data_IF_837302803863
#
_entry.id   IF_837302803863
#
_cell.length_a   1.000
_cell.length_b   1.000
_cell.length_c   1.000
_cell.angle_alpha   90.00
_cell.angle_beta   90.00
_cell.angle_gamma   90.00
#
_symmetry.space_group_name_H-M   'P 1'
#
loop_
_entity.id
_entity.type
_entity.pdbx_description
1 polymer ?
#
# COMPACT_ATOMS: atom_id res chain seq x y z
N UNK A 1 -0.29 7.63 10.92
CA UNK A 1 0.84 8.02 11.41
C UNK A 1 1.36 6.77 12.38
N UNK A 2 0.98 6.18 13.10
CA UNK A 2 1.41 5.32 14.05
C UNK A 2 1.29 3.73 13.34
N UNK A 3 0.04 3.59 12.76
CA UNK A 3 -0.19 2.61 11.69
C UNK A 3 1.17 2.01 10.87
N UNK A 4 0.75 3.17 9.89
CA UNK A 4 2.05 3.27 8.93
C UNK A 4 3.94 2.76 9.65
N UNK A 5 4.24 3.85 10.72
CA UNK A 5 5.00 2.64 11.51
C UNK A 5 5.30 1.71 11.43
N UNK A 6 3.95 0.91 12.42
CA UNK A 6 4.03 -0.69 12.98
C UNK A 6 3.87 -1.30 11.84
N UNK A 7 3.33 -0.56 10.90
CA UNK A 7 3.36 -1.43 9.32
C UNK A 7 4.89 -1.78 8.72
N UNK A 8 5.31 -0.52 8.91
CA UNK A 8 6.84 -0.79 8.21
C UNK A 8 7.70 -1.37 9.26
N UNK A 9 7.65 -1.41 10.25
CA UNK A 9 8.45 -2.02 11.64
C UNK A 9 8.33 -3.49 11.63
N UNK A 10 6.81 -3.99 11.46
CA UNK A 10 6.55 -5.43 11.25
C UNK A 10 7.17 -5.80 9.61
N UNK A 11 6.85 -5.31 8.73
CA UNK A 11 7.07 -5.36 7.07
C UNK A 11 8.84 -5.65 7.43
N UNK A 12 9.38 -4.79 7.59
CA UNK A 12 11.01 -4.45 7.86
C UNK A 12 11.77 -6.19 8.89
N UNK A 13 10.84 -6.34 10.22
CA UNK A 13 11.26 -7.55 10.79
C UNK A 13 11.23 -8.40 10.36
N UNK A 14 10.70 -9.07 9.61
CA UNK A 14 10.05 -10.44 9.33
C UNK A 14 8.90 -10.48 7.56
N UNK A 15 10.11 -10.42 6.38
CA UNK A 15 9.63 -10.34 5.03
C UNK A 15 9.21 -11.68 5.02
N UNK A 16 9.75 -13.06 5.44
CA UNK A 16 9.71 -14.22 5.23
C UNK A 16 8.56 -15.00 6.09
N UNK A 17 8.14 -14.71 6.79
CA UNK A 17 6.43 -15.39 7.41
C UNK A 17 5.36 -14.51 6.99
N UNK A 18 4.62 -15.35 6.47
CA UNK A 18 3.67 -14.86 5.51
C UNK A 18 2.26 -14.35 6.53
N UNK A 19 2.58 -14.89 8.04
CA UNK A 19 1.67 -14.09 8.83
C UNK A 19 2.53 -12.44 9.45
N UNK A 20 3.17 -12.23 8.95
CA UNK A 20 4.02 -11.19 9.62
C UNK A 20 4.19 -10.20 8.78
N UNK A 21 3.97 -10.45 7.18
CA UNK A 21 4.08 -9.85 6.20
C UNK A 21 2.01 -9.31 5.78
N UNK A 22 1.30 -10.45 6.14
CA UNK A 22 -0.34 -10.38 6.41
C UNK A 22 -0.55 -9.00 7.50
N UNK A 23 -0.08 -9.12 8.13
CA UNK A 23 -0.05 -8.32 9.47
C UNK A 23 0.18 -6.86 9.26
N UNK A 24 1.89 -6.51 8.35
CA UNK A 24 2.27 -5.28 7.78
C UNK A 24 1.55 -5.14 6.48
N UNK A 25 0.17 -5.54 5.93
CA UNK A 25 -0.21 -5.32 5.00
C UNK A 25 -1.94 -4.80 5.87
N UNK A 26 -1.83 -5.75 6.87
CA UNK A 26 -3.34 -4.81 7.53
C UNK A 26 -3.14 -3.42 8.12
N UNK A 27 -1.94 -3.35 9.30
CA UNK A 27 -1.27 -1.94 8.80
C UNK A 27 -1.62 -0.80 8.10
N UNK A 28 -1.13 -1.13 7.24
CA UNK A 28 -0.99 -0.15 6.25
C UNK A 28 -2.18 -0.07 5.39
N UNK A 29 -3.16 -0.81 5.73
CA UNK A 29 -4.33 -0.81 5.44
C UNK A 29 -5.58 0.09 5.94
N UNK A 30 -4.84 -0.02 7.47
CA UNK A 30 -5.35 0.38 8.86
C UNK A 30 -5.20 1.95 8.76
N UNK A 31 -3.79 2.34 8.03
CA UNK A 31 -3.79 4.06 7.99
C UNK A 31 -4.60 4.52 6.90
N UNK A 32 -5.70 4.36 6.41
CA UNK A 32 -6.74 4.55 5.22
C UNK A 32 -7.63 5.17 6.23
N UNK A 33 -7.85 4.83 7.33
CA UNK A 33 -8.94 5.31 8.53
C UNK A 33 -8.40 6.75 8.96
N UNK A 34 -7.22 6.85 8.90
CA UNK A 34 -6.77 8.56 8.95
C UNK A 34 -7.03 9.58 8.18
N UNK A 35 -7.45 10.35 8.98
CA UNK A 35 -8.06 11.61 7.75
C UNK A 35 -6.58 12.27 7.22
N UNK A 36 -6.67 11.61 6.07
CA UNK A 36 -5.52 12.41 5.30
C UNK A 36 -6.23 13.32 3.75
N UNK A 37 -6.09 14.47 4.20
CA UNK A 37 -6.41 15.33 2.82
C UNK A 37 -5.67 15.01 1.66
N UNK A 38 -6.15 14.28 0.54
CA UNK A 38 -5.26 14.13 -0.39
C UNK A 38 -5.53 15.49 -1.29
N UNK A 39 -6.41 16.08 -0.92
CA UNK A 39 -6.39 17.61 -1.30
C UNK A 39 -5.19 18.40 -1.39
N UNK A 40 -4.34 18.35 -0.71
CA UNK A 40 -3.25 19.39 -0.14
C UNK A 40 -2.05 18.94 -1.15
N UNK A 41 -2.47 17.41 -1.66
CA UNK A 41 -1.00 17.38 -2.51
C UNK A 41 -1.25 17.82 -3.93
N UNK A 42 -0.18 18.30 -4.56
CA UNK A 42 0.15 19.04 -6.21
C UNK A 42 -0.60 18.44 -6.73
N UNK A 43 -1.13 19.03 -8.06
CA UNK A 43 -2.72 17.85 -8.89
C UNK A 43 -2.32 16.52 -9.63
N UNK A 44 -0.55 16.50 -9.66
CA UNK A 44 -0.67 15.23 -10.33
C UNK A 44 -0.30 14.54 -9.42
N UNK A 45 0.20 14.26 -8.03
CA UNK A 45 0.44 13.93 -6.97
C UNK A 45 -0.99 12.98 -6.29
N UNK A 46 -2.50 14.00 -6.55
CA UNK A 46 -3.67 14.15 -5.73
C UNK A 46 -3.98 12.84 -6.68
N UNK A 47 -4.13 12.39 -7.78
CA UNK A 47 -4.34 11.24 -8.17
C UNK A 47 -3.80 9.81 -7.73
N UNK A 48 -2.28 9.80 -7.36
CA UNK A 48 -1.97 8.73 -6.99
C UNK A 48 -2.55 8.53 -5.40
N UNK A 49 -2.46 9.72 -4.71
CA UNK A 49 -3.03 9.67 -3.47
C UNK A 49 -4.52 9.49 -3.04
N UNK A 50 -5.34 9.67 -4.18
CA UNK A 50 -7.04 9.27 -3.96
C UNK A 50 -6.36 7.89 -4.32
N UNK A 51 -5.60 7.22 -5.11
CA UNK A 51 -6.06 5.59 -5.55
C UNK A 51 -5.47 5.20 -4.44
N UNK A 52 -4.44 5.53 -4.02
CA UNK A 52 -3.85 4.63 -2.80
C UNK A 52 -4.68 4.68 -1.67
N UNK A 53 -5.34 5.61 -1.47
CA UNK A 53 -5.98 6.11 -0.13
C UNK A 53 -7.33 4.95 -0.33
N UNK A 54 -8.45 5.01 -1.33
CA UNK A 54 -9.20 4.32 -2.04
C UNK A 54 -8.94 2.52 -1.78
N UNK A 55 -7.52 2.26 -2.69
CA UNK A 55 -7.31 0.93 -2.79
C UNK A 55 -6.93 0.38 -1.22
N UNK A 56 -6.35 1.39 -0.11
CA UNK A 56 -5.90 0.55 1.31
C UNK A 56 -7.74 0.82 1.72
N UNK A 57 -8.81 1.35 1.90
CA UNK A 57 -9.73 1.30 2.43
C UNK A 57 -10.52 -0.02 2.17
N UNK A 58 -10.57 -0.03 0.54
CA UNK A 58 -11.10 -1.24 0.02
C UNK A 58 -10.34 -2.22 0.70
N UNK A 59 -9.35 -2.75 0.58
CA UNK A 59 -8.94 -4.39 0.78
C UNK A 59 -8.96 -4.01 2.97
N UNK A 60 -9.20 -3.07 3.25
CA UNK A 60 -9.00 -2.89 4.81
C UNK A 60 -9.84 -4.16 5.13
N UNK A 61 -11.39 -4.36 5.06
CA UNK A 61 -11.86 -5.10 5.50
C UNK A 61 -11.65 -6.84 5.29
N UNK A 62 -11.07 -7.17 4.41
CA UNK A 62 -11.06 -8.61 3.41
C UNK A 62 -9.33 -8.90 4.15
N UNK A 63 -8.63 -7.96 4.52
CA UNK A 63 -7.27 -8.28 5.25
C UNK A 63 -7.22 -8.54 6.47
N UNK A 64 -8.68 -7.47 7.43
CA UNK A 64 -8.57 -7.52 8.55
C UNK A 64 -9.52 -8.97 8.62
N UNK A 65 -10.47 -9.58 8.13
CA UNK A 65 -11.10 -11.09 8.13
C UNK A 65 -10.09 -11.85 7.72
N UNK A 66 -9.51 -11.95 6.75
CA UNK A 66 -8.20 -13.07 6.52
C UNK A 66 -7.25 -12.92 7.60
N UNK A 67 -6.97 -12.08 8.36
CA UNK A 67 -6.06 -12.14 9.12
C UNK A 67 -6.61 -12.62 10.68
N UNK A 68 -8.04 -12.05 10.74
CA UNK A 68 -8.72 -13.26 12.12
C UNK A 68 -9.05 -14.72 11.66
N UNK A 69 -9.11 -14.84 10.52
CA UNK A 69 -8.94 -16.42 9.74
C UNK A 69 -8.04 -17.63 9.93
N UNK A 70 -6.84 -16.71 9.92
CA UNK A 70 -5.24 -17.09 10.09
C UNK A 70 -4.59 -17.13 10.76
N UNK A 71 -4.74 -15.86 12.01
CA UNK A 71 -4.01 -16.19 13.24
C UNK A 71 -4.65 -16.57 14.72
N UNK A 72 -4.14 -17.38 15.18
CA UNK A 72 -2.91 -18.14 15.36
C UNK A 72 -2.52 -19.63 14.46
N UNK A 73 -3.73 -20.13 14.72
CA UNK A 73 -4.54 -21.64 14.20
C UNK A 73 -5.65 -21.21 13.09
N UNK A 74 -5.22 -21.71 11.89
CA UNK A 74 -6.03 -21.99 10.84
C UNK A 74 -7.59 -22.32 11.42
N UNK A 75 -8.78 -21.27 11.56
CA UNK A 75 -9.63 -21.19 12.16
C UNK A 75 -10.46 -22.41 11.83
N UNK A 76 -11.79 -23.71 12.08
CA UNK A 76 -12.47 -24.35 11.99
C UNK A 76 -13.37 -23.58 10.05
N UNK A 77 -13.24 -22.82 10.36
CA UNK A 77 -14.19 -21.57 9.34
C UNK A 77 -13.20 -22.23 8.20
N UNK A 78 -11.87 -21.79 7.86
CA UNK A 78 -11.02 -21.85 7.05
C UNK A 78 -10.75 -22.76 6.22
N UNK A 79 -10.55 -24.35 7.23
CA UNK A 79 -10.71 -25.48 7.13
C UNK A 79 -11.82 -26.09 6.28
N UNK A 80 -13.29 -25.22 6.76
CA UNK A 80 -14.48 -25.78 5.98
C UNK A 80 -14.43 -25.43 4.96
N UNK A 81 -14.60 -24.14 4.81
CA UNK A 81 -14.97 -23.50 3.76
C UNK A 81 -14.29 -22.44 3.37
N UNK A 82 -12.48 -23.55 2.29
CA UNK A 82 -11.57 -21.92 1.65
C UNK A 82 -12.28 -21.00 0.83
N UNK A 83 -13.16 -21.91 0.01
CA UNK A 83 -14.00 -21.22 -0.94
C UNK A 83 -14.15 -19.44 -0.91
N UNK A 84 -14.53 -19.39 0.54
CA UNK A 84 -14.93 -18.37 1.69
C UNK A 84 -14.33 -16.90 0.94
N UNK A 85 -12.74 -17.07 1.00
CA UNK A 85 -12.05 -16.05 0.84
C UNK A 85 -11.80 -15.32 -0.06
N UNK A 86 -12.10 -16.62 -1.24
CA UNK A 86 -12.28 -16.42 -2.96
C UNK A 86 -13.28 -15.10 -3.15
N UNK A 87 -14.36 -15.82 -2.59
CA UNK A 87 -15.37 -15.03 -3.14
C UNK A 87 -15.15 -13.42 -2.46
N UNK A 88 -15.09 -13.87 -1.20
CA UNK A 88 -14.81 -12.23 -0.47
C UNK A 88 -13.60 -11.73 -1.23
N UNK A 89 -12.92 -11.76 -1.80
CA UNK A 89 -11.72 -11.03 -2.47
C UNK A 89 -12.38 -10.35 -3.33
N UNK A 90 -13.39 -11.50 -4.38
CA UNK A 90 -13.88 -11.15 -5.41
C UNK A 90 -14.83 -9.88 -5.78
N UNK A 91 -15.36 -9.59 -4.52
CA UNK A 91 -16.59 -8.50 -3.63
C UNK A 91 -15.52 -7.67 -3.16
N UNK A 92 -14.49 -8.12 -2.70
CA UNK A 92 -13.71 -6.45 -2.37
C UNK A 92 -13.33 -5.98 -4.06
N UNK A 93 -12.39 -6.67 -4.88
CA UNK A 93 -12.00 -5.91 -5.95
C UNK A 93 -13.55 -5.45 -6.39
N UNK A 94 -14.33 -6.02 -6.87
CA UNK A 94 -15.42 -5.34 -7.25
C UNK A 94 -16.12 -4.20 -6.90
N UNK A 95 -15.83 -4.01 -5.45
CA UNK A 95 -16.39 -2.60 -4.30
C UNK A 95 -14.85 -2.07 -4.78
N UNK A 96 -14.10 -2.32 -4.80
CA UNK A 96 -12.69 -1.33 -5.18
C UNK A 96 -13.06 -0.65 -6.35
N UNK A 97 -13.69 -1.44 -7.92
CA UNK A 97 -13.75 -0.76 -9.14
C UNK A 97 -15.01 0.29 -8.90
N UNK A 98 -16.00 0.01 -7.98
CA UNK A 98 -17.12 0.99 -7.90
C UNK A 98 -16.67 1.85 -7.15
N UNK A 99 -15.61 1.97 -6.15
CA UNK A 99 -15.14 2.69 -5.59
C UNK A 99 -14.41 4.13 -6.09
N UNK A 100 -13.50 3.49 -7.07
CA UNK A 100 -12.69 4.14 -7.79
C UNK A 100 -14.18 4.91 -8.73
N UNK A 101 -14.61 4.50 -9.19
CA UNK A 101 -15.42 4.76 -10.64
C UNK A 101 -16.11 6.00 -10.12
N UNK A 102 -16.84 6.13 -9.05
CA UNK A 102 -17.30 6.89 -8.33
C UNK A 102 -16.67 8.21 -7.54
N UNK A 103 -15.53 8.31 -7.45
CA UNK A 103 -14.66 9.43 -6.71
C UNK A 103 -14.32 9.68 -8.15
N UNK A 104 -13.51 8.95 -8.85
CA UNK A 104 -13.60 9.95 -10.21
C UNK A 104 -14.45 10.43 -11.03
N UNK A 105 -15.88 9.81 -11.04
CA UNK A 105 -17.15 10.73 -11.66
C UNK A 105 -16.98 11.78 -10.96
N UNK A 106 -17.07 12.13 -9.58
CA UNK A 106 -17.29 13.06 -8.82
C UNK A 106 -15.97 14.06 -9.04
N UNK A 107 -14.99 13.60 -9.17
CA UNK A 107 -13.60 14.67 -9.63
C UNK A 107 -13.89 15.06 -11.17
N UNK A 108 -14.49 14.80 -11.71
CA UNK A 108 -13.82 14.70 -13.36
C UNK A 108 -15.63 15.76 -13.72
N UNK A 109 -16.90 15.28 -13.60
CA UNK A 109 -17.94 15.75 -14.02
C UNK A 109 -19.02 16.30 -13.07
N UNK A 110 -19.60 17.54 -12.84
CA UNK A 110 -20.69 17.87 -12.62
C UNK A 110 -22.04 17.19 -12.72
N UNK A 111 -21.87 17.04 -14.00
CA UNK A 111 -23.72 16.71 -15.26
C UNK A 111 -23.40 14.90 -14.34
N UNK A 112 -22.55 14.36 -14.05
CA UNK A 112 -22.77 12.86 -13.80
C UNK A 112 -22.54 12.77 -12.48
N UNK A 113 -22.26 13.49 -11.73
CA UNK A 113 -22.41 13.81 -10.10
C UNK A 113 -23.87 13.80 -9.73
N UNK A 114 -24.22 14.92 -10.75
CA UNK A 114 -26.14 14.68 -10.64
C UNK A 114 -27.18 13.44 -10.63
N UNK A 115 -26.74 12.83 -11.49
CA UNK A 115 -26.91 11.23 -11.91
C UNK A 115 -26.68 10.41 -11.00
N UNK A 116 -25.26 10.44 -10.28
CA UNK A 116 -25.04 9.30 -9.60
C UNK A 116 -25.79 10.08 -7.77
N UNK A 117 -25.80 10.94 -7.48
CA UNK A 117 -26.75 11.29 -6.74
C UNK A 117 -27.21 10.33 -5.74
N UNK A 118 -28.57 9.49 -6.31
CA UNK A 118 -29.79 8.85 -6.36
C UNK A 118 -29.18 7.69 -6.24
N UNK A 119 -28.36 7.01 -6.57
CA UNK A 119 -27.92 5.60 -6.95
C UNK A 119 -26.56 5.62 -5.82
N UNK A 120 -26.09 6.15 -5.44
CA UNK A 120 -24.70 6.40 -4.45
C UNK A 120 -25.04 6.30 -3.28
N UNK A 121 -26.25 6.59 -2.44
CA UNK A 121 -26.40 6.02 -1.18
C UNK A 121 -26.57 4.54 -0.75
N UNK A 122 -27.51 3.94 -2.10
CA UNK A 122 -27.97 2.75 -1.87
C UNK A 122 -26.06 1.99 -2.43
N UNK A 123 -25.68 2.23 -3.52
CA UNK A 123 -24.01 1.79 -3.31
C UNK A 123 -23.64 1.61 -2.39
N UNK A 124 -23.50 2.51 -1.29
CA UNK A 124 -22.62 2.97 -0.35
C UNK A 124 -23.09 2.00 1.08
N UNK A 125 -25.03 1.71 0.88
CA UNK A 125 -25.44 1.15 2.28
C UNK A 125 -25.08 -0.78 1.68
N UNK A 126 -25.14 -1.26 0.52
CA UNK A 126 -24.40 -2.43 0.50
C UNK A 126 -23.59 -2.88 0.47
N UNK A 127 -22.36 -1.51 -0.11
CA UNK A 127 -20.70 -1.72 0.37
C UNK A 127 -20.25 -1.79 1.68
N UNK A 128 -21.19 -0.86 2.41
CA UNK A 128 -21.59 -0.95 4.10
C UNK A 128 -21.87 -2.54 4.74
N UNK A 129 -23.18 -3.18 4.15
CA UNK A 129 -23.30 -4.37 4.52
C UNK A 129 -22.39 -5.77 4.31
N UNK A 130 -21.94 -5.38 3.03
CA UNK A 130 -20.33 -6.07 3.05
C UNK A 130 -19.49 -6.39 3.84
N UNK A 131 -19.20 -5.20 4.37
CA UNK A 131 -17.56 -4.59 4.90
C UNK A 131 -18.21 -5.02 6.27
N UNK A 132 -19.43 -4.73 6.58
CA UNK A 132 -20.17 -5.75 8.48
C UNK A 132 -20.20 -6.49 8.39
N UNK A 133 -20.86 -7.31 7.45
CA UNK A 133 -20.34 -8.80 7.30
C UNK A 133 -18.90 -9.69 7.26
N UNK A 134 -18.17 -8.57 6.12
CA UNK A 134 -16.80 -9.10 6.21
C UNK A 134 -15.94 -8.70 8.28
N UNK A 135 -16.39 -7.96 8.27
CA UNK A 135 -16.46 -7.63 9.78
C UNK A 135 -16.39 -8.58 10.93
N UNK A 136 -18.28 -8.50 10.77
CA UNK A 136 -18.88 -10.04 11.84
C UNK A 136 -18.08 -10.92 11.63
N UNK A 137 -17.92 -12.03 10.24
CA UNK A 137 -17.61 -13.00 10.12
C UNK A 137 -15.99 -13.28 10.93
N UNK A 138 -14.99 -11.92 10.78
CA UNK A 138 -13.76 -11.90 11.60
C UNK A 138 -13.34 -11.96 12.41
N UNK A 139 -14.98 -11.01 13.48
CA UNK A 139 -14.91 -11.14 15.08
C UNK A 139 -15.34 -12.45 15.34
N UNK A 140 -16.18 -13.26 14.82
CA UNK A 140 -16.89 -14.44 15.44
C UNK A 140 -15.67 -15.53 14.66
N UNK A 141 -15.09 -15.18 14.17
CA UNK A 141 -13.46 -16.32 13.75
C UNK A 141 -12.79 -15.85 15.30
N UNK A 142 -12.34 -15.05 15.35
CA UNK A 142 -11.65 -14.53 16.21
C UNK A 142 -12.05 -14.95 18.17
N UNK A 143 -13.56 -15.03 18.04
CA UNK A 143 -14.56 -15.57 19.27
C UNK A 143 -14.40 -16.58 19.60
N UNK A 144 -14.57 -17.73 18.52
CA UNK A 144 -14.81 -18.84 18.14
C UNK A 144 -12.93 -19.71 18.12
N UNK A 145 -12.65 -19.21 17.68
CA UNK A 145 -10.60 -19.65 18.30
C UNK A 145 -10.52 -19.45 19.70
N UNK A 146 -10.86 -18.22 20.38
CA UNK A 146 -10.63 -17.76 21.97
C UNK A 146 -11.06 -18.84 22.68
N UNK A 147 -12.45 -19.24 22.55
CA UNK A 147 -12.86 -20.60 23.04
C UNK A 147 -12.50 -21.82 22.68
N UNK A 148 -12.03 -21.83 21.47
CA UNK A 148 -11.48 -23.29 21.11
C UNK A 148 -10.09 -23.54 21.69
N UNK A 149 -9.16 -22.34 21.74
CA UNK A 149 -7.76 -22.66 22.14
C UNK A 149 -7.26 -23.51 23.47
N UNK A 150 -6.62 -24.28 23.37
CA UNK A 150 -6.05 -25.34 24.35
C UNK A 150 -5.31 -24.87 25.49
N UNK A 151 -4.36 -23.64 24.75
CA UNK A 151 -3.14 -22.95 25.13
C UNK A 151 -3.67 -22.19 26.11
N UNK A 152 -3.51 -22.15 27.78
CA UNK A 152 -3.42 -20.76 28.01
C UNK A 152 -3.09 -19.79 27.54
N UNK A 153 -1.56 -19.77 26.88
CA UNK A 153 -1.27 -18.51 26.60
C UNK A 153 -1.58 -18.21 25.66
N UNK A 154 -1.98 -19.19 24.23
CA UNK A 154 -2.55 -18.88 23.05
C UNK A 154 -4.13 -18.15 23.54
N UNK A 155 -4.96 -18.64 24.54
CA UNK A 155 -6.02 -17.47 25.00
C UNK A 155 -5.85 -16.53 25.14
N UNK A 156 -4.72 -15.79 26.30
CA UNK A 156 -4.34 -14.73 26.52
C UNK A 156 -4.46 -13.96 25.84
N UNK A 157 -3.24 -14.25 24.36
CA UNK A 157 -3.39 -13.30 23.37
C UNK A 157 -4.56 -13.12 22.91
N UNK A 158 -5.29 -14.19 22.28
CA UNK A 158 -6.98 -13.42 21.40
C UNK A 158 -7.55 -13.03 22.45
N UNK A 159 -7.76 -13.01 23.55
CA UNK A 159 -8.50 -12.68 24.26
C UNK A 159 -8.20 -10.81 24.63
N UNK A 160 -6.79 -10.59 24.76
CA UNK A 160 -6.13 -8.92 24.11
C UNK A 160 -6.65 -8.91 22.71
N UNK A 161 -6.18 -9.19 21.74
CA UNK A 161 -6.63 -9.03 20.43
C UNK A 161 -8.31 -8.80 20.86
N UNK A 162 -8.86 -9.83 20.95
CA UNK A 162 -10.67 -9.15 21.09
C UNK A 162 -11.01 -8.07 22.00
N UNK A 163 -9.89 -8.12 22.90
CA UNK A 163 -10.69 -6.68 23.75
C UNK A 163 -9.89 -5.50 22.68
N UNK A 164 -8.87 -5.39 22.17
CA UNK A 164 -8.02 -4.35 21.49
C UNK A 164 -9.38 -3.84 20.82
N UNK A 165 -9.80 -4.84 20.21
CA UNK A 165 -11.02 -4.94 18.52
C UNK A 165 -12.32 -4.78 19.28
N UNK A 166 -12.76 -4.77 20.22
CA UNK A 166 -14.10 -4.41 20.44
C UNK A 166 -13.62 -3.02 21.18
N UNK A 167 -12.75 -2.37 21.78
CA UNK A 167 -12.44 -1.06 22.08
C UNK A 167 -12.45 -0.17 21.32
N UNK A 168 -11.15 -0.46 20.34
CA UNK A 168 -10.77 0.40 19.42
C UNK A 168 -11.77 0.01 17.31
N UNK A 169 -12.07 -1.11 17.16
CA UNK A 169 -12.56 -1.17 15.93
C UNK A 169 -14.00 -0.68 15.93
N UNK A 170 -14.88 -1.78 16.94
CA UNK A 170 -16.56 -1.73 17.85
C UNK A 170 -17.08 -0.60 17.67
N UNK A 171 -16.83 0.66 18.50
CA UNK A 171 -17.06 2.21 18.41
C UNK A 171 -17.30 2.58 17.37
N UNK A 172 -16.04 2.46 16.31
CA UNK A 172 -15.72 3.15 15.20
C UNK A 172 -17.03 2.91 14.33
N UNK A 173 -16.80 1.06 13.73
CA UNK A 173 -17.83 0.70 12.75
C UNK A 173 -19.48 1.05 13.49
N UNK A 174 -19.70 1.38 14.79
CA UNK A 174 -20.96 1.57 15.20
C UNK A 174 -21.13 3.26 14.61
N UNK A 175 -20.31 4.22 14.85
CA UNK A 175 -20.06 5.09 14.16
C UNK A 175 -20.35 5.60 12.73
N UNK A 176 -19.60 4.42 11.73
CA UNK A 176 -20.22 4.41 10.41
C UNK A 176 -21.38 3.74 9.93
N UNK A 177 -21.53 2.90 10.67
CA UNK A 177 -23.38 2.42 10.74
C UNK A 177 -24.59 3.50 10.99
N UNK A 178 -24.00 4.21 11.97
CA UNK A 178 -25.46 5.28 12.16
C UNK A 178 -25.81 5.96 11.21
N UNK A 179 -24.53 6.86 10.67
CA UNK A 179 -24.09 7.90 9.54
C UNK A 179 -24.84 7.13 8.68
N UNK A 180 -23.83 6.15 7.84
CA UNK A 180 -24.44 5.78 6.53
C UNK A 180 -25.87 4.99 6.50
N UNK A 181 -26.29 4.35 7.50
CA UNK A 181 -27.80 3.80 7.30
C UNK A 181 -28.54 4.79 7.97
N UNK A 182 -28.57 5.04 8.50
CA UNK A 182 -29.88 5.83 9.32
C UNK A 182 -29.36 7.50 8.91
N UNK A 183 -28.61 8.18 8.15
CA UNK A 183 -28.26 9.43 7.82
C UNK A 183 -28.14 10.41 9.42
N UNK A 184 -27.41 9.54 10.47
CA UNK A 184 -27.82 10.32 11.53
C UNK A 184 -26.53 11.33 11.68
N UNK A 185 -26.38 12.59 11.45
CA UNK A 185 -25.15 13.00 11.41
C UNK A 185 -24.70 12.88 13.03
N UNK A 186 -23.36 13.14 13.42
CA UNK A 186 -22.77 13.03 14.79
C UNK A 186 -22.81 14.45 15.48
N UNK A 187 -23.81 14.33 16.19
CA UNK A 187 -24.45 15.61 17.06
C UNK A 187 -23.46 16.51 17.50
N UNK A 188 -22.23 15.79 17.95
CA UNK A 188 -21.04 16.67 18.41
C UNK A 188 -19.67 16.37 17.70
N UNK A 189 -18.44 16.72 17.69
CA UNK A 189 -17.42 16.79 17.18
C UNK A 189 -16.64 15.48 18.81
N UNK A 190 -16.87 16.17 19.41
CA UNK A 190 -16.57 15.07 20.78
C UNK A 190 -16.45 12.98 20.48
N UNK A 191 -17.58 13.31 19.79
CA UNK A 191 -17.73 11.88 19.55
C UNK A 191 -16.94 11.16 18.70
N UNK A 192 -17.08 11.65 17.61
CA UNK A 192 -16.14 11.52 16.33
C UNK A 192 -14.51 11.85 16.97
N UNK A 193 -14.25 12.59 18.32
CA UNK A 193 -12.60 12.31 18.57
C UNK A 193 -12.57 11.52 19.16
N UNK A 194 -13.46 10.52 20.29
CA UNK A 194 -13.42 9.84 20.54
C UNK A 194 -13.22 8.48 20.17
N UNK A 195 -14.14 8.62 19.11
CA UNK A 195 -14.19 7.13 18.01
C UNK A 195 -12.86 7.13 17.55
N UNK A 196 -11.97 7.91 16.80
CA UNK A 196 -11.06 8.21 16.28
C UNK A 196 -9.62 7.85 17.34
N UNK A 197 -9.94 8.13 18.47
CA UNK A 197 -9.08 7.78 19.83
C UNK A 197 -9.31 6.73 20.19
N UNK A 198 -10.12 6.28 20.07
CA UNK A 198 -10.32 4.52 20.37
C UNK A 198 -9.76 3.31 19.23
N UNK A 199 -10.03 3.97 18.54
CA UNK A 199 -9.67 3.37 16.57
C UNK A 199 -8.16 3.01 17.42
N UNK A 200 -7.27 3.82 18.19
CA UNK A 200 -5.55 3.27 18.22
C UNK A 200 -5.44 2.56 19.32
N UNK A 201 -6.34 1.79 20.00
CA UNK A 201 -6.39 0.93 20.84
C UNK A 201 -6.05 -0.46 19.99
N UNK A 202 -6.81 -0.41 18.72
CA UNK A 202 -6.51 -2.09 18.17
C UNK A 202 -5.20 -2.15 17.59
N UNK A 203 -4.68 -1.61 17.20
CA UNK A 203 -2.79 -1.74 16.57
C UNK A 203 -2.05 -1.15 17.49
N UNK A 204 -2.41 -0.62 18.91
CA UNK A 204 -1.80 -0.80 20.24
C UNK A 204 -2.24 -2.18 21.25
N UNK A 205 -2.85 -2.67 21.08
CA UNK A 205 -3.16 -4.27 21.66
C UNK A 205 -2.58 -5.55 20.72
N UNK A 206 -2.44 -5.15 19.36
CA UNK A 206 -1.66 -5.96 18.34
C UNK A 206 -0.23 -5.76 18.68
N UNK A 207 0.03 -4.79 18.61
CA UNK A 207 1.77 -4.79 18.53
C UNK A 207 2.05 -5.04 20.32
N UNK A 208 1.16 -4.69 21.07
CA UNK A 208 1.27 -5.56 22.45
C UNK A 208 1.89 -7.24 22.65
N UNK A 209 0.86 -7.74 21.67
CA UNK A 209 0.72 -9.02 21.46
C UNK A 209 1.71 -9.48 20.50
N UNK A 210 2.31 -8.98 19.49
CA UNK A 210 3.17 -9.59 18.75
C UNK A 210 4.09 -9.40 19.51
N UNK A 211 4.93 -8.34 20.02
CA UNK A 211 6.04 -7.82 20.72
C UNK A 211 5.75 -8.66 22.42
N UNK A 212 5.26 -8.84 23.14
CA UNK A 212 5.23 -9.82 24.42
C UNK A 212 5.23 -10.86 23.98
N UNK A 213 4.69 -11.64 22.96
CA UNK A 213 4.93 -12.89 22.98
C UNK A 213 6.06 -13.42 22.43
N UNK A 214 7.02 -12.52 21.63
CA UNK A 214 8.31 -12.60 20.48
C UNK A 214 9.14 -12.28 21.96
N UNK A 215 9.43 -10.97 22.62
CA UNK A 215 10.49 -10.85 23.41
C UNK A 215 11.34 -12.22 24.65
N UNK A 216 10.05 -13.05 24.60
CA UNK A 216 10.61 -14.11 25.15
C UNK A 216 11.46 -15.41 24.18
N UNK A 217 11.63 -15.16 23.10
CA UNK A 217 12.11 -16.19 21.80
C UNK A 217 12.71 -15.30 21.12
N UNK A 218 12.53 -14.41 20.96
CA UNK A 218 13.15 -13.61 19.74
C UNK A 218 14.51 -12.59 20.15
N UNK A 219 14.80 -12.10 21.27
CA UNK A 219 16.50 -11.58 21.73
C UNK A 219 17.58 -12.15 20.44
N UNK A 220 17.64 -13.27 19.82
CA UNK A 220 18.47 -13.31 18.55
C UNK A 220 18.24 -13.55 17.60
N UNK A 221 17.00 -13.51 16.90
CA UNK A 221 16.71 -13.27 15.93
C UNK A 221 16.49 -11.81 15.27
N UNK A 222 15.56 -10.59 16.25
CA UNK A 222 15.61 -9.35 15.69
C UNK A 222 17.39 -8.78 15.62
N UNK A 223 18.07 -9.27 15.96
CA UNK A 223 19.40 -8.62 15.47
C UNK A 223 19.88 -9.06 13.90
N UNK A 224 19.81 -10.12 13.99
CA UNK A 224 20.38 -10.57 12.66
C UNK A 224 19.09 -10.43 11.54
N UNK A 225 17.62 -10.19 12.02
CA UNK A 225 16.07 -9.39 11.03
C UNK A 225 17.20 -7.99 11.05
N UNK A 226 17.26 -7.18 11.60
CA UNK A 226 17.74 -5.66 11.45
C UNK A 226 18.68 -5.61 10.31
N UNK A 227 19.76 -6.45 11.14
CA UNK A 227 21.07 -6.28 10.05
C UNK A 227 20.91 -6.66 8.71
N UNK A 228 20.45 -7.92 8.30
CA UNK A 228 19.81 -8.27 6.85
C UNK A 228 18.53 -7.19 6.40
N UNK A 229 17.79 -7.03 7.11
CA UNK A 229 16.97 -5.92 6.38
C UNK A 229 17.45 -4.41 6.20
N UNK A 230 18.42 -3.78 6.89
CA UNK A 230 19.09 -3.13 6.76
C UNK A 230 19.75 -2.79 5.37
N UNK A 231 21.12 -4.59 5.19
CA UNK A 231 21.50 -4.36 4.00
C UNK A 231 20.60 -4.61 3.07
N UNK A 232 19.93 -5.24 2.66
CA UNK A 232 18.62 -5.99 1.84
C UNK A 232 18.17 -4.73 1.20
N UNK A 233 17.51 -3.98 2.00
CA UNK A 233 16.59 -2.68 1.28
C UNK A 233 17.26 -0.83 1.57
N UNK A 234 18.78 -1.45 1.67
CA UNK A 234 19.23 0.19 1.53
C UNK A 234 19.86 0.41 0.35
N UNK A 235 19.79 -1.24 -0.03
CA UNK A 235 20.35 -0.82 -1.74
C UNK A 235 19.10 -0.33 -2.47
N UNK A 236 17.58 -0.92 -2.51
CA UNK A 236 16.67 -0.11 -2.73
C UNK A 236 16.86 1.69 -2.47
N UNK A 237 16.89 2.16 -1.22
CA UNK A 237 16.78 3.54 -0.72
C UNK A 237 17.93 4.35 -1.76
N UNK A 238 18.92 3.60 -1.51
CA UNK A 238 20.51 3.90 -2.54
C UNK A 238 19.91 4.43 -3.63
N UNK A 239 19.14 3.25 -4.45
CA UNK A 239 19.06 3.35 -5.71
C UNK A 239 17.66 4.83 -5.89
N UNK A 240 16.68 5.15 -5.27
CA UNK A 240 15.72 5.49 -5.33
C UNK A 240 16.49 7.57 -4.81
N UNK A 241 17.32 6.95 -4.11
CA UNK A 241 18.43 8.42 -4.12
C UNK A 241 19.20 9.02 -5.32
N UNK A 242 20.10 7.77 -5.47
CA UNK A 242 20.41 7.83 -6.57
C UNK A 242 19.78 8.60 -7.83
N UNK A 243 18.85 7.84 -8.25
CA UNK A 243 17.47 8.32 -9.38
C UNK A 243 17.15 9.75 -8.49
N UNK A 244 17.12 10.39 -7.80
CA UNK A 244 16.69 11.37 -7.46
C UNK A 244 17.61 12.53 -7.45
N UNK A 245 18.82 12.30 -7.18
CA UNK A 245 20.11 12.79 -7.60
C UNK A 245 20.20 13.16 -8.92
N UNK A 246 19.95 12.12 -9.69
CA UNK A 246 20.42 11.80 -11.32
C UNK A 246 19.70 12.88 -11.90
N UNK A 247 18.04 13.06 -11.44
CA UNK A 247 16.59 13.42 -12.14
C UNK A 247 17.20 15.10 -11.30
N UNK A 248 17.39 15.37 -10.53
CA UNK A 248 17.83 17.04 -9.94
C UNK A 248 18.73 17.22 -10.04
N UNK A 249 20.15 16.92 -10.45
CA UNK A 249 21.69 17.39 -10.73
C UNK A 249 21.89 17.05 -12.44
N UNK A 250 21.33 16.04 -12.92
CA UNK A 250 21.67 15.77 -14.23
C UNK A 250 21.37 16.84 -15.12
N UNK A 251 20.59 17.27 -15.10
CA UNK A 251 20.63 18.78 -16.19
C UNK A 251 21.92 19.74 -16.30
N UNK A 252 22.09 20.00 -14.46
CA UNK A 252 23.57 20.82 -13.91
C UNK A 252 24.72 20.45 -14.51
N UNK A 253 25.00 19.14 -14.71
CA UNK A 253 26.13 18.74 -15.26
C UNK A 253 26.02 18.48 -16.94
N UNK A 254 25.32 17.83 -17.48
CA UNK A 254 25.14 18.19 -19.15
C UNK A 254 25.65 19.21 -19.23
N UNK A 255 25.00 20.74 -18.91
CA UNK A 255 25.20 21.81 -19.18
C UNK A 255 26.63 22.25 -19.24
N UNK A 256 27.70 22.12 -17.95
CA UNK A 256 29.09 22.12 -17.82
C UNK A 256 30.00 21.35 -19.14
N UNK A 257 29.73 20.03 -19.50
CA UNK A 257 30.16 19.41 -20.12
C UNK A 257 30.06 19.87 -22.00
N UNK A 258 28.68 20.47 -22.49
CA UNK A 258 28.62 20.88 -23.28
C UNK A 258 29.20 22.44 -23.86
N UNK A 259 29.70 23.33 -21.99
CA UNK A 259 30.51 24.35 -22.63
C UNK A 259 31.72 24.17 -22.38
N UNK A 260 32.36 23.26 -21.23
CA UNK A 260 33.42 22.68 -22.06
C UNK A 260 34.00 22.47 -23.07
N UNK A 261 33.00 21.37 -24.02
CA UNK A 261 33.38 20.81 -25.65
C UNK A 261 33.41 22.34 -26.30
N UNK A 262 32.66 22.68 -26.40
CA UNK A 262 32.57 23.96 -27.33
C UNK A 262 33.73 25.00 -26.99
N UNK A 263 34.89 24.38 -25.87
CA UNK A 263 36.05 25.95 -25.77
C UNK A 263 36.75 25.25 -25.89
N UNK A 264 37.32 23.86 -26.52
CA UNK A 264 38.18 22.65 -27.12
C UNK A 264 38.34 22.80 -28.40
N UNK A 265 37.39 23.31 -29.33
CA UNK A 265 37.53 23.25 -30.89
C UNK A 265 38.62 24.60 -31.09
N UNK A 266 39.98 23.95 -31.51
CA UNK A 266 40.47 25.15 -32.04
C UNK A 266 40.85 24.29 -33.74
N UNK A 267 40.29 25.07 -34.46
CA UNK A 267 40.42 24.79 -35.71
C UNK A 267 41.68 24.28 -36.46
N UNK A 268 41.71 22.96 -36.87
CA UNK A 268 43.08 22.46 -37.48
C UNK A 268 42.19 21.84 -38.94
N UNK A 269 43.19 22.82 -40.19
CA UNK A 269 43.15 22.54 -41.14
C UNK A 269 43.87 20.57 -41.44
N UNK A 270 42.65 19.93 -42.43
CA UNK A 270 42.94 18.92 -42.92
C UNK A 270 43.46 19.53 -44.34
N UNK A 271 45.15 18.56 -44.09
CA UNK A 271 46.49 18.62 -45.37
C UNK A 271 46.70 17.33 -45.02
N UNK A 272 46.28 16.32 -45.98
CA UNK A 272 47.47 15.50 -46.36
C UNK A 272 46.51 14.23 -47.65
N UNK A 273 46.70 14.85 -48.95
CA UNK A 273 47.40 13.25 -49.61
C UNK A 273 46.74 11.94 -49.40
N UNK A 274 45.80 11.21 -50.29
CA UNK A 274 45.49 9.95 -50.79
C UNK A 274 46.51 9.82 -52.24
N UNK A 275 47.98 9.36 -52.57
CA UNK A 275 48.52 8.73 -53.50
C UNK A 275 47.87 7.30 -53.80
N UNK A 276 47.01 6.55 -54.63
CA UNK A 276 47.31 5.61 -54.65
C UNK A 276 47.32 5.29 -56.34
N UNK A 277 48.56 4.45 -56.73
CA UNK A 277 49.03 4.51 -57.90
C UNK A 277 48.66 2.96 -58.38
N UNK A 278 47.60 2.27 -59.28
CA UNK A 278 48.20 1.06 -60.07
C UNK A 278 47.56 0.79 -61.52
N UNK A 279 48.61 1.01 -62.01
CA UNK A 279 49.16 0.20 -63.23
C UNK A 279 48.17 -1.01 -63.56
N UNK A 280 47.35 -1.39 -64.54
CA UNK A 280 48.15 -0.87 -65.87
C UNK A 280 47.27 -2.08 -67.12
N UNK A 281 46.78 -1.30 -68.16
CA UNK A 281 46.60 -2.06 -69.67
C UNK A 281 46.30 -1.56 -70.75
N UNK A 282 47.41 -1.19 -71.35
CA UNK A 282 47.86 -1.26 -73.18
C UNK A 282 46.52 -2.11 -73.77
N UNK A 283 46.01 -2.28 -75.42
CA UNK A 283 46.76 -1.46 -76.11
C UNK A 283 46.04 -0.59 -76.86
N UNK A 284 46.45 0.54 -77.51
CA UNK A 284 46.81 0.64 -79.00
C UNK A 284 46.11 1.12 -80.02
N UNK A 285 45.99 2.05 -80.70
CA UNK A 285 45.58 2.60 -82.07
C UNK A 285 44.44 2.80 -82.57
N UNK A 286 44.94 4.50 -83.19
CA UNK A 286 44.25 4.74 -84.29
C UNK A 286 43.08 5.89 -84.18
N UNK A 287 42.03 6.98 -84.59
CA UNK A 287 43.60 7.64 -85.92
C UNK A 287 41.90 8.43 -85.88
N UNK A 288 42.10 10.10 -85.90
CA UNK A 288 41.63 11.06 -86.46
C UNK A 288 40.45 11.19 -86.16
N UNK A 289 39.74 12.56 -86.60
CA UNK A 289 38.06 13.48 -86.56
C UNK A 289 37.12 13.17 -85.81
#
# INVERSE_FOLDING_TARGET
>A
MLSILTAAFIGFLKAEDDNAFLASLLFLCFSSLSIHSYFLFPGGLRVLGMIYEISLGAFLPYLMMRFFLLFPSPSLIDRKMPWLKTVFLACTLVSWIIDLTAVSALCLSFKRSQQLKTLLPHIQQVLLGLTSAMFIIGLLSLVVNTVTSKSKDERRRMVILLAGTLAGLLPFTILIVLFVAFGSEPTSIGWIVLAFCMLAFFPLSFVYVVVKHRVLGIRLILRRGLQYALVSRGFLAVEAILIFLIFNFGPELAEHSIRNASRFSPTRTCNTNRDEGAFSAKPTMLSRS
#
